data_IF_630804214746
#
_entry.id   IF_630804214746
#
_cell.length_a   1.000
_cell.length_b   1.000
_cell.length_c   1.000
_cell.angle_alpha   90.00
_cell.angle_beta   90.00
_cell.angle_gamma   90.00
#
_symmetry.space_group_name_H-M   'P 1'
#
loop_
_entity.id
_entity.type
_entity.pdbx_description
1 polymer ?
#
# COMPACT_ATOMS: atom_id res chain seq x y z
N UNK A 1 70.81 -9.38 40.55
CA UNK A 1 69.75 -9.08 41.32
C UNK A 1 68.20 -9.53 40.86
N UNK A 2 67.44 -10.20 41.13
CA UNK A 2 66.39 -10.72 41.10
C UNK A 2 64.88 -10.90 41.20
N UNK A 3 64.06 -10.62 40.26
CA UNK A 3 62.57 -10.20 40.80
C UNK A 3 62.21 -9.24 40.36
N UNK A 4 60.91 -9.06 40.11
CA UNK A 4 59.41 -10.08 39.51
C UNK A 4 58.72 -10.25 38.37
N UNK A 5 58.09 -11.56 37.77
CA UNK A 5 57.01 -11.34 37.39
C UNK A 5 55.60 -10.09 37.41
N UNK A 6 54.97 -10.32 36.27
CA UNK A 6 53.52 -9.91 36.17
C UNK A 6 53.28 -10.45 34.72
N UNK A 7 52.68 -11.66 35.32
CA UNK A 7 51.79 -12.46 33.78
C UNK A 7 50.40 -10.98 33.60
N UNK A 8 49.97 -11.44 32.94
CA UNK A 8 48.21 -10.75 32.68
C UNK A 8 48.52 -9.83 31.36
N UNK A 9 48.85 -9.61 30.03
CA UNK A 9 48.44 -8.64 28.54
C UNK A 9 49.09 -9.45 27.73
N UNK A 10 48.09 -9.72 26.78
CA UNK A 10 46.91 -9.14 26.19
C UNK A 10 46.27 -10.50 25.14
N UNK A 11 45.00 -11.02 25.71
CA UNK A 11 44.59 -12.09 24.62
C UNK A 11 43.32 -11.02 23.87
N UNK A 12 43.82 -10.36 23.46
CA UNK A 12 42.35 -9.25 22.50
C UNK A 12 42.76 -9.23 21.20
N UNK A 13 42.54 -10.31 19.88
CA UNK A 13 42.31 -9.53 18.87
C UNK A 13 42.04 -10.12 18.02
N UNK A 14 40.57 -11.10 18.01
CA UNK A 14 39.57 -11.73 17.62
C UNK A 14 38.23 -11.17 18.08
N UNK A 15 37.76 -10.28 17.35
CA UNK A 15 36.20 -9.71 17.24
C UNK A 15 36.06 -8.67 16.34
N UNK A 16 36.69 -8.55 14.77
CA UNK A 16 36.40 -8.42 13.70
C UNK A 16 35.02 -8.28 13.44
N UNK A 17 33.81 -7.39 14.28
CA UNK A 17 32.52 -7.54 14.34
C UNK A 17 32.30 -7.74 12.65
N UNK A 18 31.08 -8.91 12.25
CA UNK A 18 30.38 -9.17 11.33
C UNK A 18 29.33 -7.96 11.25
N UNK A 19 29.52 -7.43 10.34
CA UNK A 19 28.86 -6.11 9.55
C UNK A 19 27.70 -6.61 9.14
N UNK A 20 26.36 -7.31 10.36
CA UNK A 20 25.25 -8.06 9.82
C UNK A 20 24.14 -6.51 8.60
N UNK A 21 24.21 -6.96 8.11
CA UNK A 21 22.61 -6.83 7.69
C UNK A 21 21.67 -5.68 7.92
N UNK A 22 21.69 -4.42 7.38
CA UNK A 22 20.66 -3.71 7.58
C UNK A 22 19.71 -3.87 6.59
N UNK A 23 18.87 -4.53 6.95
CA UNK A 23 17.45 -4.57 6.96
C UNK A 23 16.40 -3.31 6.93
N UNK A 24 16.39 -2.82 5.85
CA UNK A 24 15.39 -1.16 5.73
C UNK A 24 13.88 -2.03 6.13
N UNK A 25 13.82 -2.25 7.46
CA UNK A 25 12.64 -2.40 8.40
C UNK A 25 11.95 -0.82 7.68
N UNK A 26 10.87 -0.96 6.63
CA UNK A 26 9.92 0.32 6.57
C UNK A 26 9.86 0.90 7.71
N UNK A 27 10.12 2.17 7.79
CA UNK A 27 9.68 3.39 8.84
C UNK A 27 8.17 3.13 8.71
N UNK A 28 7.42 3.04 10.11
CA UNK A 28 6.14 3.31 10.17
C UNK A 28 5.98 4.87 10.49
N UNK A 29 5.47 5.11 9.75
CA UNK A 29 4.93 6.63 9.82
C UNK A 29 4.60 7.23 11.66
N UNK A 30 4.99 8.08 12.29
CA UNK A 30 4.36 8.53 13.31
C UNK A 30 2.44 8.56 13.53
N UNK A 31 2.39 8.80 12.21
CA UNK A 31 0.52 9.43 12.17
C UNK A 31 -0.10 8.94 11.11
N UNK A 32 -0.54 7.93 11.43
CA UNK A 32 -1.31 7.19 10.14
C UNK A 32 -2.90 7.61 10.23
N UNK A 33 -3.66 8.50 9.62
CA UNK A 33 -5.13 8.58 9.60
C UNK A 33 -6.04 7.71 8.89
N UNK A 34 -7.28 6.92 9.69
CA UNK A 34 -7.79 6.35 9.32
C UNK A 34 -8.60 6.87 7.78
N UNK A 35 -8.60 5.84 6.99
CA UNK A 35 -9.48 6.33 5.74
C UNK A 35 -10.64 5.37 5.80
N UNK A 36 -11.82 5.43 5.42
CA UNK A 36 -13.13 4.41 4.69
C UNK A 36 -13.39 5.21 4.02
N UNK A 37 -14.43 4.30 3.27
CA UNK A 37 -15.17 4.65 1.84
C UNK A 37 -16.09 4.00 1.62
N UNK A 38 -17.07 4.10 0.08
CA UNK A 38 -17.44 3.43 -0.45
C UNK A 38 -17.13 3.53 -2.28
N UNK A 39 -17.29 2.37 -3.11
CA UNK A 39 -17.13 2.23 -4.47
C UNK A 39 -18.27 1.70 -5.02
N UNK A 40 -19.06 2.71 -5.81
CA UNK A 40 -19.62 1.86 -6.70
C UNK A 40 -19.37 2.29 -8.18
N UNK A 41 -19.62 0.88 -8.87
CA UNK A 41 -19.55 0.80 -10.32
C UNK A 41 -20.47 0.95 -11.05
N UNK A 42 -20.72 1.42 -12.09
CA UNK A 42 -22.04 2.03 -12.79
C UNK A 42 -23.15 1.99 -11.64
N UNK A 43 -23.15 2.58 -10.79
CA UNK A 43 -24.49 3.04 -9.58
C UNK A 43 -24.54 1.98 -8.44
N UNK A 44 -24.17 0.83 -8.50
CA UNK A 44 -23.92 -0.22 -7.80
C UNK A 44 -22.79 -0.59 -7.11
N UNK A 45 -23.12 -0.58 -5.48
CA UNK A 45 -21.75 -1.04 -4.63
C UNK A 45 -21.53 -2.30 -5.27
N UNK A 46 -19.82 -2.11 -5.02
CA UNK A 46 -18.92 -3.41 -6.14
C UNK A 46 -17.95 -4.12 -5.35
N UNK A 47 -18.08 -5.03 -5.27
CA UNK A 47 -16.96 -5.96 -4.18
C UNK A 47 -15.75 -6.16 -4.97
N UNK A 48 -14.56 -6.62 -4.49
CA UNK A 48 -12.97 -6.59 -5.09
C UNK A 48 -12.76 -5.94 -5.86
N UNK A 49 -13.07 -4.23 -5.92
CA UNK A 49 -11.91 -3.31 -6.28
C UNK A 49 -11.25 -3.15 -5.39
N UNK A 50 -9.77 -2.97 -6.00
CA UNK A 50 -8.79 -3.06 -5.02
C UNK A 50 -8.41 -1.14 -5.15
N UNK A 51 -8.76 -0.25 -4.39
CA UNK A 51 -8.23 0.68 -4.19
C UNK A 51 -7.32 1.67 -3.78
N UNK A 52 -6.60 2.28 -4.14
CA UNK A 52 -4.97 2.00 -3.90
C UNK A 52 -4.64 3.51 -3.97
N UNK A 53 -4.43 4.08 -2.81
CA UNK A 53 -3.67 5.68 -2.68
C UNK A 53 -2.68 5.68 -2.96
N UNK A 54 -2.20 6.77 -4.08
CA UNK A 54 -0.74 7.16 -4.60
C UNK A 54 -0.29 8.18 -4.17
N UNK A 55 1.02 8.39 -3.05
CA UNK A 55 1.02 9.99 -2.65
C UNK A 55 1.22 10.69 -4.05
N UNK A 56 0.82 12.06 -3.36
CA UNK A 56 0.98 13.13 -4.53
C UNK A 56 2.49 13.47 -4.09
N UNK A 57 3.01 14.44 -5.30
CA UNK A 57 4.42 14.97 -5.73
C UNK A 57 4.85 15.52 -3.75
N UNK A 58 3.76 16.29 -2.94
CA UNK A 58 4.25 16.71 -1.80
C UNK A 58 3.51 16.31 -0.39
N UNK A 59 3.14 14.55 -0.94
CA UNK A 59 2.66 14.04 0.14
C UNK A 59 3.76 12.51 0.36
N UNK A 60 4.34 12.61 1.63
CA UNK A 60 5.54 12.09 2.08
C UNK A 60 4.81 10.56 2.05
N UNK A 61 6.17 9.37 2.08
CA UNK A 61 5.29 7.76 2.54
C UNK A 61 5.12 7.58 1.19
N UNK A 62 3.90 6.33 1.82
CA UNK A 62 4.02 5.19 0.58
C UNK A 62 2.34 5.09 0.50
N UNK A 63 1.92 5.66 0.84
CA UNK A 63 0.11 5.48 1.25
C UNK A 63 -0.50 4.07 1.09
N UNK A 64 -1.70 3.76 0.75
CA UNK A 64 -2.23 2.33 1.24
C UNK A 64 -3.10 1.75 0.01
N UNK A 65 -3.98 0.86 0.32
CA UNK A 65 -4.84 0.01 -0.35
C UNK A 65 -5.59 -0.59 0.33
N UNK A 66 -7.11 -0.51 0.08
CA UNK A 66 -8.09 -1.59 0.33
C UNK A 66 -8.63 -1.87 -0.40
N UNK A 67 -9.48 -3.52 -0.38
CA UNK A 67 -10.24 -4.03 -1.12
C UNK A 67 -11.73 -3.42 -0.78
N UNK A 68 -12.74 -3.17 -1.33
CA UNK A 68 -14.01 -3.31 -1.44
C UNK A 68 -15.01 -4.21 -1.02
N UNK A 69 -15.65 -4.20 -0.12
CA UNK A 69 -16.23 -5.85 0.75
C UNK A 69 -17.63 -5.77 -0.07
N UNK A 70 -18.86 -6.94 -0.11
CA UNK A 70 -20.17 -6.90 -0.57
C UNK A 70 -21.27 -5.84 -0.79
N UNK A 71 -20.48 -5.11 0.06
CA UNK A 71 -21.14 -3.76 0.09
C UNK A 71 -20.90 -1.83 -0.36
N UNK A 72 -19.63 -2.88 -1.22
CA UNK A 72 -18.35 -1.85 -1.85
C UNK A 72 -18.20 -1.04 -0.86
N UNK A 73 -17.79 -1.18 0.84
CA UNK A 73 -17.14 -0.81 1.61
C UNK A 73 -15.63 -1.05 1.81
N UNK A 74 -14.66 -0.31 1.73
CA UNK A 74 -12.77 -0.41 1.94
C UNK A 74 -12.63 0.30 3.12
N UNK A 75 -11.86 -0.17 3.72
CA UNK A 75 -10.83 0.65 4.57
C UNK A 75 -9.32 0.88 4.07
N UNK A 76 -8.46 1.69 4.41
CA UNK A 76 -7.30 1.57 4.30
C UNK A 76 -6.47 1.34 4.81
N UNK A 77 -5.13 0.08 4.43
CA UNK A 77 -4.27 -0.05 5.37
C UNK A 77 -3.02 0.52 4.62
N UNK A 78 -1.96 0.77 5.35
CA UNK A 78 -0.57 1.55 5.32
C UNK A 78 -0.27 0.52 4.51
N UNK A 79 1.19 0.62 3.55
CA UNK A 79 1.80 -0.80 3.48
C UNK A 79 2.55 -1.00 4.17
N UNK A 80 3.00 -0.78 5.46
CA UNK A 80 3.72 -1.51 6.72
C UNK A 80 2.49 -2.22 7.45
N UNK A 81 1.31 -2.73 6.59
CA UNK A 81 0.19 -3.37 7.67
C UNK A 81 -0.57 -2.54 8.60
N UNK A 82 -0.51 -1.06 8.66
CA UNK A 82 -1.19 -0.54 9.81
C UNK A 82 -2.71 0.38 9.44
N UNK A 83 -3.76 0.87 9.76
CA UNK A 83 -4.73 1.11 9.73
C UNK A 83 -4.33 2.39 9.22
N UNK A 84 -5.12 3.06 8.36
CA UNK A 84 -4.96 4.40 7.84
C UNK A 84 -4.00 4.81 6.81
N UNK A 85 -3.08 6.22 6.39
CA UNK A 85 -2.22 6.27 5.52
C UNK A 85 -1.79 7.98 6.28
N UNK A 86 -1.28 8.31 5.77
CA UNK A 86 -0.37 9.81 5.72
C UNK A 86 -1.18 10.56 5.62
N UNK A 87 -1.60 11.95 6.07
CA UNK A 87 -2.07 13.06 5.96
C UNK A 87 -1.30 13.62 4.15
N UNK A 88 -2.03 13.89 3.63
CA UNK A 88 -1.74 14.77 2.22
C UNK A 88 -2.40 14.10 0.87
N UNK A 89 -2.22 14.49 -0.23
CA UNK A 89 -2.97 14.73 -1.23
C UNK A 89 -2.69 13.18 -2.26
N UNK A 90 -3.19 12.35 -2.14
CA UNK A 90 -3.46 11.46 -3.31
C UNK A 90 -3.90 11.31 -4.87
N UNK A 91 -3.11 10.29 -5.81
CA UNK A 91 -4.17 9.85 -7.04
C UNK A 91 -4.84 8.76 -6.39
N UNK A 92 -5.39 8.91 -6.59
CA UNK A 92 -6.64 7.48 -6.11
C UNK A 92 -7.04 6.65 -7.63
N UNK A 93 -6.40 5.24 -7.83
CA UNK A 93 -6.45 4.32 -8.93
C UNK A 93 -7.38 3.24 -7.90
N UNK A 94 -8.21 2.41 -9.11
CA UNK A 94 -8.74 1.35 -8.90
C UNK A 94 -8.48 0.39 -9.76
N UNK A 95 -8.33 -0.87 -9.23
CA UNK A 95 -8.02 -2.24 -9.98
C UNK A 95 -9.16 -3.23 -9.79
N UNK A 96 -9.95 -3.56 -10.43
CA UNK A 96 -10.63 -4.84 -11.03
C UNK A 96 -10.04 -5.67 -11.81
N UNK A 97 -9.78 -7.33 -11.55
CA UNK A 97 -9.48 -7.90 -12.01
C UNK A 97 -10.53 -8.71 -12.81
N UNK A 98 -10.59 -9.34 -14.03
CA UNK A 98 -11.60 -10.45 -14.59
C UNK A 98 -11.26 -10.80 -15.65
N UNK A 99 -11.61 -11.47 -16.10
CA UNK A 99 -11.71 -12.20 -17.36
C UNK A 99 -12.50 -11.38 -18.61
N UNK A 100 -12.08 -11.76 -20.13
CA UNK A 100 -12.00 -10.91 -20.67
C UNK A 100 -13.48 -10.22 -21.20
N UNK A 101 -14.17 -11.37 -20.99
CA UNK A 101 -15.71 -11.34 -21.41
C UNK A 101 -16.64 -10.67 -19.93
N UNK A 102 -15.55 -10.14 -18.78
CA UNK A 102 -16.10 -9.76 -17.85
C UNK A 102 -16.49 -9.98 -16.80
N UNK A 103 -16.23 -11.40 -16.65
CA UNK A 103 -16.40 -12.42 -15.89
C UNK A 103 -15.71 -12.37 -14.64
N UNK A 104 -15.48 -12.57 -13.33
CA UNK A 104 -14.58 -13.07 -11.97
C UNK A 104 -13.99 -14.05 -12.50
N UNK A 105 -12.58 -13.65 -11.87
CA UNK A 105 -11.61 -14.96 -11.84
C UNK A 105 -12.16 -16.25 -11.25
N UNK A 106 -12.33 -17.39 -11.17
CA UNK A 106 -12.88 -18.43 -10.60
C UNK A 106 -11.43 -18.83 -9.60
N UNK A 107 -12.81 -19.21 -8.13
CA UNK A 107 -11.90 -19.43 -7.16
C UNK A 107 -10.98 -20.51 -7.41
N UNK A 108 -10.16 -20.00 -6.63
CA UNK A 108 -8.40 -21.17 -6.78
C UNK A 108 -7.83 -20.85 -7.87
N UNK A 109 -8.06 -19.73 -8.70
CA UNK A 109 -7.23 -19.42 -9.42
C UNK A 109 -6.30 -18.23 -9.36
N UNK A 110 -5.39 -18.42 -10.29
CA UNK A 110 -4.40 -16.92 -10.23
C UNK A 110 -4.90 -16.24 -11.33
N UNK A 111 -5.32 -15.09 -11.24
CA UNK A 111 -5.30 -13.75 -12.61
C UNK A 111 -4.71 -14.17 -13.54
N UNK A 112 -3.49 -14.58 -13.15
CA UNK A 112 -2.31 -14.84 -14.30
C UNK A 112 -2.33 -16.02 -14.87
N UNK A 113 -2.96 -17.04 -14.14
CA UNK A 113 -2.89 -18.22 -14.92
C UNK A 113 -4.47 -18.76 -16.01
N UNK A 114 -5.30 -17.60 -15.94
CA UNK A 114 -6.70 -17.77 -16.51
C UNK A 114 -6.71 -16.24 -17.97
N UNK A 115 -5.75 -15.71 -18.45
CA UNK A 115 -5.47 -14.47 -18.72
C UNK A 115 -6.84 -13.35 -18.41
N UNK A 116 -6.64 -13.14 -16.88
CA UNK A 116 -7.20 -11.71 -16.78
C UNK A 116 -6.72 -10.47 -17.04
N UNK A 117 -8.25 -9.57 -17.06
CA UNK A 117 -7.27 -8.29 -17.43
C UNK A 117 -8.26 -7.66 -16.52
N UNK A 118 -7.68 -5.98 -16.82
CA UNK A 118 -8.22 -5.38 -15.93
C UNK A 118 -10.00 -4.62 -16.67
N UNK A 119 -10.42 -4.98 -16.20
CA UNK A 119 -11.81 -4.27 -16.01
C UNK A 119 -12.31 -2.69 -16.55
N UNK A 120 -11.28 -2.09 -15.80
CA UNK A 120 -11.56 -0.31 -15.87
C UNK A 120 -10.99 -0.04 -16.52
N UNK A 121 -11.20 1.12 -17.09
CA UNK A 121 -10.72 2.11 -17.93
C UNK A 121 -9.29 2.78 -17.36
N UNK A 122 -8.61 3.03 -18.24
CA UNK A 122 -7.49 3.26 -18.11
C UNK A 122 -7.24 4.96 -17.58
N UNK A 123 -9.03 6.20 -17.33
CA UNK A 123 -8.48 7.00 -16.25
C UNK A 123 -8.73 6.58 -14.80
N UNK A 124 -8.85 5.28 -14.60
CA UNK A 124 -9.34 4.78 -12.94
C UNK A 124 -7.69 3.95 -12.71
N UNK A 125 -6.96 3.54 -13.38
CA UNK A 125 -6.04 2.83 -13.33
C UNK A 125 -4.50 3.36 -13.57
N UNK A 126 -4.72 4.51 -14.09
CA UNK A 126 -3.63 5.02 -14.04
C UNK A 126 -3.12 5.85 -12.91
N UNK A 127 -1.66 6.00 -12.50
CA UNK A 127 -1.13 6.40 -11.01
C UNK A 127 -1.18 7.98 -11.54
N UNK A 128 -0.78 8.52 -12.67
CA UNK A 128 -0.22 9.56 -13.26
C UNK A 128 -1.32 11.15 -13.18
N UNK A 129 -1.60 11.38 -12.23
CA UNK A 129 -2.61 12.89 -11.95
C UNK A 129 -2.88 13.67 -13.64
N UNK A 130 -2.08 13.55 -14.66
CA UNK A 130 -2.63 13.73 -15.69
C UNK A 130 -3.19 12.95 -16.80
N UNK A 131 -3.29 11.89 -16.48
CA UNK A 131 -4.38 10.68 -17.09
C UNK A 131 -5.38 10.52 -16.03
N UNK A 132 -5.77 10.76 -14.78
CA UNK A 132 -6.45 10.36 -13.80
C UNK A 132 -6.47 11.49 -12.98
N UNK A 133 -7.62 12.32 -12.86
CA UNK A 133 -8.27 13.26 -11.54
C UNK A 133 -8.68 13.03 -10.54
N UNK A 134 -8.86 11.15 -10.30
CA UNK A 134 -9.41 11.29 -9.12
C UNK A 134 -8.61 11.75 -7.92
N UNK A 135 -8.64 12.75 -7.22
CA UNK A 135 -7.34 13.14 -5.79
C UNK A 135 -8.26 13.06 -5.01
N UNK A 136 -7.87 12.73 -3.78
CA UNK A 136 -7.86 12.84 -2.41
C UNK A 136 -7.50 13.50 -1.42
N UNK A 137 -7.84 14.24 -0.40
CA UNK A 137 -7.20 14.75 0.62
C UNK A 137 -7.22 14.01 1.44
N UNK A 138 -6.44 13.53 1.86
CA UNK A 138 -6.17 13.17 3.72
C UNK A 138 -5.73 13.81 5.23
N UNK A 139 -6.53 13.87 5.65
CA UNK A 139 -6.53 15.14 6.80
C UNK A 139 -6.88 14.14 8.33
N UNK A 140 -6.11 14.21 9.33
CA UNK A 140 -6.84 13.67 10.37
C UNK A 140 -8.35 14.63 11.06
N UNK A 141 -8.85 13.61 11.94
CA UNK A 141 -8.69 12.83 12.72
C UNK A 141 -8.87 11.31 11.88
N UNK A 142 -9.72 11.89 10.76
CA UNK A 142 -10.29 11.21 9.86
C UNK A 142 -10.76 11.32 8.73
N UNK A 143 -10.82 10.46 7.77
CA UNK A 143 -11.61 10.76 6.22
C UNK A 143 -12.76 9.17 5.72
N UNK A 144 -13.75 10.23 5.44
CA UNK A 144 -14.61 8.59 4.28
C UNK A 144 -14.27 9.51 3.04
N UNK A 145 -14.25 8.62 2.07
CA UNK A 145 -14.15 9.38 0.61
C UNK A 145 -15.08 7.91 -0.01
N UNK A 146 -15.92 8.62 -0.79
CA UNK A 146 -16.94 7.71 -1.54
C UNK A 146 -16.66 8.07 -2.78
N UNK A 147 -16.53 6.98 -4.02
CA UNK A 147 -16.25 7.27 -4.91
C UNK A 147 -16.95 6.08 -6.35
N UNK A 148 -17.57 6.70 -7.40
CA UNK A 148 -18.34 6.42 -8.24
C UNK A 148 -17.78 6.39 -9.71
N UNK A 149 -17.52 5.27 -10.29
CA UNK A 149 -16.46 4.76 -10.97
C UNK A 149 -17.90 4.18 -12.60
N UNK A 150 -16.80 4.39 -13.82
CA UNK A 150 -17.65 3.73 -14.68
C UNK A 150 -16.87 2.39 -15.50
N UNK A 151 -17.39 1.65 -15.65
CA UNK A 151 -17.10 0.24 -16.15
C UNK A 151 -16.29 0.62 -17.65
N UNK A 152 -16.72 1.74 -18.57
CA UNK A 152 -16.86 2.72 -19.90
C UNK A 152 -16.07 4.00 -19.54
#
# INVERSE_FOLDING_TARGET
>A
MLKPNRQIAILLMTAAMLSGCGGHSAEVPDELIPVTGTVKLDGEPKANITVIFNPGKNTTGTGGYGVTDKDGKYTLTHRSNQPGIEAGEYVVTFSMMGLPDGSPIPEGKDAADVGAVQLLPDKYTNPNREMNLTIATVKAPSVTLDYEIKSK
#
